data_IF_848719484101
#
_entry.id   IF_848719484101
#
_cell.length_a   1.000
_cell.length_b   1.000
_cell.length_c   1.000
_cell.angle_alpha   90.00
_cell.angle_beta   90.00
_cell.angle_gamma   90.00
#
_symmetry.space_group_name_H-M   'P 1'
#
loop_
_entity.id
_entity.type
_entity.pdbx_description
1 polymer ?
#
# COMPACT_ATOMS: atom_id res chain seq x y z
N UNK A 1 -14.77 19.10 3.55
CA UNK A 1 -15.02 18.34 2.49
C UNK A 1 -13.89 18.16 1.65
N UNK A 2 -12.52 18.55 2.01
CA UNK A 2 -11.17 18.28 1.84
C UNK A 2 -11.00 16.76 2.36
N UNK A 3 -11.53 16.75 3.77
CA UNK A 3 -11.11 15.40 4.73
C UNK A 3 -12.18 14.75 4.41
N UNK A 4 -13.16 15.09 3.63
CA UNK A 4 -13.95 13.74 3.34
C UNK A 4 -13.69 12.91 2.01
N UNK A 5 -13.35 13.83 1.19
CA UNK A 5 -12.37 13.71 0.21
C UNK A 5 -11.19 12.23 0.29
N UNK A 6 -10.30 12.67 1.32
CA UNK A 6 -9.37 11.98 2.24
C UNK A 6 -9.82 10.64 2.83
N UNK A 7 -10.84 10.51 3.15
CA UNK A 7 -11.14 9.41 3.81
C UNK A 7 -12.02 8.57 2.82
N UNK A 8 -12.72 9.21 1.66
CA UNK A 8 -12.84 7.96 0.68
C UNK A 8 -11.77 7.35 0.01
N UNK A 9 -10.80 8.25 -0.34
CA UNK A 9 -9.62 7.74 -0.81
C UNK A 9 -8.81 6.91 -0.09
N UNK A 10 -8.74 6.74 1.10
CA UNK A 10 -7.75 6.06 2.29
C UNK A 10 -9.01 4.62 2.13
N UNK A 11 -9.73 4.45 2.21
CA UNK A 11 -10.53 3.05 1.49
C UNK A 11 -10.10 2.12 0.89
N UNK A 12 -10.09 3.03 -0.59
CA UNK A 12 -9.68 2.54 -1.65
C UNK A 12 -7.92 2.37 -1.52
N UNK A 13 -7.11 2.93 -0.77
CA UNK A 13 -5.47 1.96 -0.30
C UNK A 13 -5.85 1.39 0.49
N UNK A 14 -6.87 0.86 1.43
CA UNK A 14 -6.96 0.07 2.24
C UNK A 14 -6.96 -1.66 1.75
N UNK A 15 -8.20 -1.52 0.89
CA UNK A 15 -7.83 -2.52 -0.06
C UNK A 15 -6.90 -3.18 -1.16
N UNK A 16 -6.23 -1.97 -1.45
CA UNK A 16 -4.86 -1.79 -1.95
C UNK A 16 -4.21 -2.45 -1.26
N UNK A 17 -3.55 -2.17 0.27
CA UNK A 17 -3.21 -2.37 0.85
C UNK A 17 -3.49 -4.20 1.22
N UNK A 18 -4.58 -4.48 1.42
CA UNK A 18 -5.16 -5.75 1.91
C UNK A 18 -4.82 -6.43 0.87
N UNK A 19 -4.77 -6.38 -0.31
CA UNK A 19 -4.51 -7.35 -1.72
C UNK A 19 -2.98 -7.41 -1.91
N UNK A 20 -1.84 -6.33 -1.57
CA UNK A 20 -1.15 -6.04 -1.82
C UNK A 20 -0.29 -6.92 -0.70
N UNK A 21 -0.73 -7.23 1.03
CA UNK A 21 -0.52 -7.77 1.83
C UNK A 21 -0.69 -9.09 2.13
N UNK A 22 -2.00 -9.72 1.14
CA UNK A 22 -1.74 -11.12 1.00
C UNK A 22 -1.04 -11.29 -0.17
N UNK A 23 -0.51 -11.31 -1.26
CA UNK A 23 0.35 -11.78 -1.77
C UNK A 23 1.85 -11.75 -1.31
N UNK A 24 1.90 -10.36 -0.84
CA UNK A 24 3.19 -10.28 -0.73
C UNK A 24 4.10 -10.85 0.84
N UNK A 25 3.16 -10.62 1.83
CA UNK A 25 3.47 -11.55 2.85
C UNK A 25 3.49 -13.14 2.90
N UNK A 26 2.32 -13.07 2.12
CA UNK A 26 1.98 -14.90 1.73
C UNK A 26 3.30 -15.21 1.07
N UNK A 27 3.45 -14.83 0.02
CA UNK A 27 4.85 -15.18 -0.43
C UNK A 27 6.18 -15.17 0.34
N UNK A 28 5.96 -14.51 1.19
CA UNK A 28 7.29 -14.08 1.76
C UNK A 28 7.34 -15.70 3.30
N UNK A 29 5.84 -15.41 3.90
CA UNK A 29 5.88 -16.71 4.48
C UNK A 29 6.23 -18.23 4.04
N UNK A 30 6.20 -18.45 2.76
CA UNK A 30 5.72 -19.47 1.87
C UNK A 30 7.57 -19.70 0.91
N UNK A 31 8.22 -18.75 0.72
CA UNK A 31 9.77 -18.85 1.00
C UNK A 31 10.20 -19.14 2.11
N UNK A 32 10.33 -18.28 3.42
CA UNK A 32 10.68 -18.88 4.60
C UNK A 32 10.36 -20.02 5.29
N UNK A 33 9.12 -20.75 4.76
CA UNK A 33 8.80 -22.37 4.67
C UNK A 33 9.56 -23.08 3.83
N UNK A 34 9.80 -22.85 2.48
CA UNK A 34 10.24 -23.49 1.88
C UNK A 34 11.59 -23.53 2.00
N UNK A 35 12.35 -22.45 2.03
CA UNK A 35 13.52 -22.48 2.41
C UNK A 35 14.38 -23.13 3.93
N UNK A 36 13.69 -22.96 5.04
CA UNK A 36 13.79 -23.95 5.83
C UNK A 36 13.81 -25.66 5.45
N UNK A 37 13.06 -25.94 4.60
CA UNK A 37 12.61 -26.97 3.86
C UNK A 37 13.66 -27.35 3.06
N UNK A 38 14.95 -26.92 2.96
CA UNK A 38 15.93 -26.63 1.63
C UNK A 38 15.58 -26.82 0.37
N UNK A 39 14.35 -25.98 -0.12
CA UNK A 39 13.68 -26.31 -1.73
C UNK A 39 14.85 -24.85 -1.89
N UNK A 40 14.69 -25.07 -3.42
CA UNK A 40 14.97 -24.06 -4.32
C UNK A 40 13.97 -22.51 -4.12
N UNK A 41 14.33 -21.88 -3.73
CA UNK A 41 13.38 -20.60 -3.18
C UNK A 41 13.76 -19.11 -4.41
N UNK A 42 14.60 -19.45 -5.52
CA UNK A 42 14.88 -17.78 -6.00
C UNK A 42 14.19 -17.55 -6.88
N UNK A 43 12.88 -18.11 -7.01
CA UNK A 43 11.93 -17.43 -7.97
C UNK A 43 10.65 -16.49 -7.05
N UNK A 44 11.12 -17.11 -5.77
CA UNK A 44 9.55 -16.70 -5.34
C UNK A 44 9.52 -15.18 -5.16
N UNK A 45 10.47 -14.82 -4.67
CA UNK A 45 10.66 -12.49 -5.02
C UNK A 45 9.86 -12.34 -6.28
N UNK A 46 10.69 -12.80 -7.41
CA UNK A 46 10.48 -12.20 -8.25
C UNK A 46 8.53 -12.50 -8.70
N UNK A 47 8.28 -13.75 -8.79
CA UNK A 47 6.75 -14.02 -8.95
C UNK A 47 5.55 -13.35 -7.89
N UNK A 48 6.33 -13.13 -6.79
CA UNK A 48 5.52 -12.17 -6.00
C UNK A 48 5.10 -10.65 -5.92
N UNK A 49 6.86 -10.05 -6.72
CA UNK A 49 6.26 -8.98 -7.73
C UNK A 49 5.50 -8.62 -8.94
N UNK A 50 5.84 -9.54 -8.93
CA UNK A 50 5.11 -9.71 -10.78
C UNK A 50 3.57 -10.03 -10.15
N UNK A 51 3.20 -11.13 -9.53
CA UNK A 51 1.71 -11.17 -9.23
C UNK A 51 1.25 -9.92 -8.53
N UNK A 52 1.52 -9.16 -8.05
CA UNK A 52 1.41 -7.66 -6.84
C UNK A 52 1.37 -6.85 -8.32
N UNK A 53 2.04 -6.41 -8.93
CA UNK A 53 1.78 -5.51 -10.43
C UNK A 53 0.79 -6.13 -11.11
N UNK A 54 0.71 -7.46 -11.80
CA UNK A 54 -0.62 -7.86 -12.41
C UNK A 54 -2.07 -7.46 -11.34
N UNK A 55 -2.33 -7.76 -10.44
CA UNK A 55 -2.89 -7.11 -9.44
C UNK A 55 -3.55 -5.54 -9.19
N UNK A 56 -2.65 -5.18 -9.57
CA UNK A 56 -2.36 -3.28 -9.57
C UNK A 56 -3.41 -3.15 -10.83
N UNK A 57 -2.86 -4.27 -12.17
CA UNK A 57 -3.13 -3.57 -13.48
C UNK A 57 -5.13 -2.84 -13.17
N UNK A 58 -5.79 -3.87 -13.04
CA UNK A 58 -7.29 -3.12 -12.84
C UNK A 58 -7.18 -1.58 -12.06
N UNK A 59 -7.19 -1.53 -11.37
CA UNK A 59 -6.60 -0.54 -10.43
C UNK A 59 -6.03 0.20 -11.23
N UNK A 60 -5.33 0.46 -11.51
CA UNK A 60 -4.19 1.42 -12.53
C UNK A 60 -5.05 1.84 -13.67
N UNK A 61 -5.90 0.74 -14.63
CA UNK A 61 -6.80 1.20 -15.34
C UNK A 61 -8.16 1.72 -14.82
N UNK A 62 -8.77 1.33 -13.76
CA UNK A 62 -9.81 2.50 -12.83
C UNK A 62 -8.94 3.74 -13.03
N UNK A 63 -8.09 4.22 -12.20
CA UNK A 63 -7.73 5.48 -11.91
C UNK A 63 -7.15 6.21 -13.26
N UNK A 64 -6.87 5.57 -14.74
CA UNK A 64 -6.76 5.74 -15.80
C UNK A 64 -7.99 6.58 -16.44
N UNK A 65 -8.88 5.49 -16.58
CA UNK A 65 -10.05 6.07 -17.50
C UNK A 65 -11.34 6.20 -16.73
N UNK A 66 -11.68 6.09 -15.14
CA UNK A 66 -12.56 6.59 -14.54
C UNK A 66 -12.55 6.60 -12.93
N UNK A 67 -11.61 7.45 -12.56
CA UNK A 67 -11.70 8.04 -11.72
C UNK A 67 -12.92 8.20 -10.88
N UNK A 68 -13.30 9.49 -12.20
CA UNK A 68 -14.71 9.61 -10.57
C UNK A 68 -15.81 9.25 -10.94
N UNK A 69 -15.85 8.02 -11.85
CA UNK A 69 -16.68 7.10 -11.12
C UNK A 69 -16.35 6.04 -9.60
N UNK A 70 -15.08 5.95 -9.50
CA UNK A 70 -14.65 5.53 -8.48
C UNK A 70 -15.01 6.22 -7.37
N UNK A 71 -14.96 7.41 -6.88
CA UNK A 71 -15.18 8.33 -6.12
C UNK A 71 -16.91 8.26 -6.07
N UNK A 72 -17.29 8.37 -7.19
CA UNK A 72 -19.16 8.40 -7.07
C UNK A 72 -19.83 6.90 -6.36
N UNK A 73 -18.83 5.85 -6.49
CA UNK A 73 -19.26 4.68 -6.19
C UNK A 73 -19.13 4.36 -4.34
N UNK A 74 -18.10 5.87 -3.96
CA UNK A 74 -17.81 5.74 -2.91
C UNK A 74 -18.98 6.43 -1.76
N UNK A 75 -19.64 6.71 -2.38
CA UNK A 75 -20.58 8.29 -2.22
C UNK A 75 -20.08 9.30 -2.42
N UNK A 76 -19.80 10.05 -3.16
CA UNK A 76 -19.01 11.15 -3.48
C UNK A 76 -19.91 12.13 -4.07
N UNK A 77 -19.83 12.92 -3.81
CA UNK A 77 -20.87 13.94 -4.62
C UNK A 77 -19.99 15.08 -5.48
N UNK A 78 -20.49 15.84 -6.30
CA UNK A 78 -19.76 16.17 -7.71
C UNK A 78 -18.83 17.65 -7.09
N UNK A 79 -19.11 17.78 -5.65
CA UNK A 79 -18.35 18.86 -5.31
C UNK A 79 -17.11 18.16 -4.91
N UNK A 80 -17.17 17.03 -4.25
CA UNK A 80 -16.22 15.84 -3.59
C UNK A 80 -15.34 15.29 -5.14
N UNK A 81 -15.98 15.41 -5.80
CA UNK A 81 -15.07 14.38 -6.89
C UNK A 81 -14.27 15.83 -8.08
N UNK A 82 -14.72 16.78 -7.59
CA UNK A 82 -13.66 18.06 -8.72
C UNK A 82 -12.54 18.03 -8.15
N UNK A 83 -12.95 18.10 -6.42
CA UNK A 83 -11.69 18.31 -5.36
C UNK A 83 -10.86 16.76 -5.63
N UNK A 84 -11.31 15.63 -5.21
CA UNK A 84 -10.26 14.43 -4.96
C UNK A 84 -10.11 13.85 -6.26
N UNK A 85 -10.34 14.03 -6.99
CA UNK A 85 -10.50 13.35 -8.86
C UNK A 85 -9.04 13.10 -8.61
N UNK A 86 -8.39 14.41 -8.81
CA UNK A 86 -6.66 14.12 -8.66
C UNK A 86 -5.93 13.19 -8.02
N UNK A 87 -6.32 13.36 -6.27
CA UNK A 87 -5.82 12.68 -5.62
C UNK A 87 -6.48 10.78 -5.75
N UNK A 88 -7.24 10.95 -6.22
CA UNK A 88 -7.55 9.21 -6.38
C UNK A 88 -6.92 9.10 -7.92
N UNK A 89 -6.86 9.54 -8.97
CA UNK A 89 -6.28 8.96 -9.63
C UNK A 89 -5.09 8.74 -9.57
N UNK A 90 -3.80 9.75 -8.99
CA UNK A 90 -2.76 9.63 -8.77
C UNK A 90 -2.23 8.37 -7.11
N UNK A 91 -3.24 7.56 -6.76
CA UNK A 91 -3.23 6.70 -5.90
C UNK A 91 -3.10 5.45 -6.33
N UNK A 92 -4.41 5.71 -7.15
CA UNK A 92 -4.84 4.44 -8.31
C UNK A 92 -3.49 4.02 -9.29
N UNK A 93 -3.24 5.39 -9.72
CA UNK A 93 -1.96 4.53 -10.75
C UNK A 93 -0.76 3.79 -10.24
N UNK A 94 -0.68 4.86 -8.40
CA UNK A 94 0.57 4.37 -7.75
C UNK A 94 0.44 2.60 -7.04
N UNK A 95 -1.07 2.16 -7.57
CA UNK A 95 -0.90 0.83 -7.19
C UNK A 95 -0.13 0.08 -6.97
N UNK A 96 0.73 -0.01 -8.18
CA UNK A 96 1.59 -1.15 -8.14
C UNK A 96 2.84 -0.87 -7.42
N UNK A 97 3.21 0.08 -6.75
CA UNK A 97 4.08 0.37 -5.90
C UNK A 97 3.84 0.01 -4.71
N UNK A 98 2.31 0.25 -4.14
CA UNK A 98 1.81 -0.38 -3.27
C UNK A 98 1.73 -1.36 -2.94
N UNK A 99 1.32 -2.02 -3.35
CA UNK A 99 1.33 -3.89 -3.53
C UNK A 99 2.81 -4.76 -3.52
N UNK A 100 3.79 -3.72 -4.33
CA UNK A 100 5.05 -4.45 -4.30
C UNK A 100 5.63 -4.07 -3.13
N UNK A 101 5.41 -2.91 -2.85
CA UNK A 101 6.34 -2.73 -1.23
C UNK A 101 6.12 -3.72 0.18
N UNK A 102 4.97 -4.51 -0.17
CA UNK A 102 4.12 -5.62 0.78
C UNK A 102 5.64 -6.96 0.61
N UNK A 103 5.48 -6.85 -0.67
CA UNK A 103 6.63 -8.09 -0.77
C UNK A 103 8.04 -7.16 -0.09
N UNK A 104 8.59 -6.47 -0.67
CA UNK A 104 10.18 -5.92 -0.78
C UNK A 104 10.07 -6.07 1.19
N UNK A 105 9.23 -5.20 1.88
CA UNK A 105 9.38 -5.52 3.11
C UNK A 105 9.39 -6.63 3.64
N UNK A 106 8.22 -7.80 3.43
CA UNK A 106 8.03 -8.91 4.21
C UNK A 106 9.46 -9.96 3.57
N UNK A 107 9.97 -9.69 2.24
CA UNK A 107 11.09 -10.45 1.76
C UNK A 107 12.15 -10.36 3.05
N UNK A 108 12.73 -9.05 2.97
CA UNK A 108 13.77 -8.56 3.89
C UNK A 108 13.25 -8.89 5.34
N UNK A 109 12.46 -8.80 5.94
CA UNK A 109 12.20 -9.18 7.17
C UNK A 109 12.18 -11.13 7.37
N UNK A 110 11.71 -11.18 6.58
CA UNK A 110 12.18 -13.01 6.43
C UNK A 110 13.37 -13.70 6.41
N UNK A 111 14.17 -12.55 5.43
CA UNK A 111 15.61 -12.89 4.83
C UNK A 111 16.25 -12.67 5.75
N UNK A 112 15.84 -12.30 7.35
CA UNK A 112 17.11 -11.84 8.95
C UNK A 112 17.33 -10.23 8.52
N UNK A 113 16.83 -9.19 7.86
CA UNK A 113 16.52 -7.98 7.80
C UNK A 113 15.71 -7.42 8.12
N UNK A 114 14.90 -7.60 9.36
CA UNK A 114 13.85 -6.68 10.34
C UNK A 114 14.08 -5.76 10.13
N UNK A 115 15.37 -5.11 10.54
CA UNK A 115 15.51 -3.62 10.78
C UNK A 115 15.57 -3.13 9.42
N UNK A 116 16.16 -3.48 8.57
CA UNK A 116 16.38 -2.65 7.01
C UNK A 116 14.93 -2.23 6.64
N UNK A 117 14.26 -3.54 6.83
CA UNK A 117 12.35 -3.12 6.32
C UNK A 117 12.05 -1.66 7.36
N UNK A 118 12.32 -1.98 8.41
CA UNK A 118 11.60 -1.07 9.77
C UNK A 118 12.21 0.28 9.36
N UNK A 119 13.51 0.63 8.86
CA UNK A 119 14.08 1.96 8.32
C UNK A 119 13.67 2.18 7.43
N UNK A 120 13.45 1.21 6.37
CA UNK A 120 12.67 1.99 4.59
C UNK A 120 10.99 2.24 5.18
N UNK A 121 10.75 1.67 6.14
CA UNK A 121 8.83 2.12 6.47
C UNK A 121 9.00 3.56 7.16
N UNK A 122 10.28 3.78 8.38
CA UNK A 122 10.37 5.09 9.11
C UNK A 122 10.24 5.98 7.71
N UNK A 123 11.83 5.77 7.00
CA UNK A 123 12.13 7.03 5.86
C UNK A 123 10.94 7.03 4.86
N UNK A 124 9.93 6.38 4.89
CA UNK A 124 8.86 6.53 3.47
C UNK A 124 7.90 7.67 4.27
N UNK A 125 7.65 7.43 5.59
CA UNK A 125 6.73 8.18 6.45
C UNK A 125 7.47 9.64 7.05
N UNK A 126 8.82 9.41 7.27
CA UNK A 126 9.01 11.00 7.24
C UNK A 126 9.10 12.26 5.75
N UNK A 127 9.61 10.91 4.96
CA UNK A 127 9.73 11.54 3.38
C UNK A 127 8.05 11.59 3.16
N UNK A 128 7.05 11.02 3.40
CA UNK A 128 5.92 11.48 3.24
C UNK A 128 4.81 12.72 4.12
N UNK A 129 5.72 12.97 4.93
CA UNK A 129 4.89 14.02 6.17
C UNK A 129 5.73 15.25 5.90
N UNK A 130 7.21 15.42 5.34
CA UNK A 130 8.23 16.35 4.98
C UNK A 130 7.77 16.80 3.24
N UNK A 131 7.31 15.92 2.44
CA UNK A 131 6.59 16.13 1.27
C UNK A 131 5.33 16.41 0.89
N UNK A 132 4.83 15.95 1.63
CA UNK A 132 2.90 16.29 2.01
C UNK A 132 3.12 17.85 1.97
N UNK A 133 3.89 18.75 2.99
CA UNK A 133 4.15 19.81 3.27
C UNK A 133 4.42 20.86 1.97
N UNK A 134 5.51 20.00 1.71
CA UNK A 134 6.06 20.86 0.24
C UNK A 134 5.75 20.99 -0.86
N UNK A 135 4.65 20.03 -1.11
CA UNK A 135 4.15 19.71 -2.43
C UNK A 135 2.97 20.26 -2.27
N UNK A 136 2.20 20.43 -1.18
CA UNK A 136 1.17 21.49 -1.16
C UNK A 136 0.75 23.04 -1.02
N UNK A 137 2.49 23.62 -0.38
CA UNK A 137 2.44 24.57 -0.23
C UNK A 137 3.72 25.17 -1.27
N UNK A 138 4.47 25.00 -0.82
CA UNK A 138 5.50 25.67 -1.57
C UNK A 138 5.63 25.41 -3.14
N UNK A 139 5.35 24.29 -3.58
CA UNK A 139 4.71 23.63 -5.28
C UNK A 139 3.84 24.04 -5.31
N UNK A 140 2.62 24.43 -4.79
CA UNK A 140 1.02 24.72 -5.13
C UNK A 140 0.75 23.52 -6.01
N UNK A 141 0.81 22.23 -5.67
CA UNK A 141 -0.08 21.54 -6.18
C UNK A 141 -1.47 21.40 -5.13
N UNK A 142 -1.77 21.71 -4.15
CA UNK A 142 -2.55 21.85 -3.32
C UNK A 142 -3.22 20.46 -3.13
N UNK A 143 -4.32 19.55 -2.84
CA UNK A 143 -4.12 18.56 -2.28
C UNK A 143 -3.67 17.21 -3.26
N UNK A 144 -3.43 17.87 -4.61
CA UNK A 144 -2.74 16.84 -5.62
C UNK A 144 -1.44 16.60 -4.71
N UNK A 145 -0.83 17.45 -4.34
CA UNK A 145 0.55 17.20 -4.08
C UNK A 145 0.72 16.08 -2.64
N UNK A 146 0.06 15.62 -1.96
CA UNK A 146 -0.52 14.82 -0.83
C UNK A 146 -0.29 13.68 -1.49
N UNK A 147 -1.11 13.77 -2.66
CA UNK A 147 -1.67 12.14 -3.26
C UNK A 147 -0.42 11.61 -4.05
N UNK A 148 0.48 12.83 -4.12
CA UNK A 148 2.25 12.38 -4.56
C UNK A 148 2.93 11.92 -3.71
N UNK A 149 3.18 12.92 -2.89
CA UNK A 149 3.97 12.81 -1.55
C UNK A 149 3.68 10.98 -1.10
N UNK A 150 2.28 10.82 -0.80
CA UNK A 150 2.04 9.37 -0.56
C UNK A 150 2.24 8.74 -1.56
N UNK A 151 2.32 8.62 -3.05
CA UNK A 151 2.54 7.89 -3.67
C UNK A 151 4.28 7.56 -4.08
N UNK A 152 4.69 8.74 -3.62
CA UNK A 152 6.34 8.10 -3.80
C UNK A 152 6.87 7.36 -2.80
N UNK A 153 6.20 7.46 -1.44
CA UNK A 153 6.11 6.69 -0.49
C UNK A 153 6.78 5.15 -0.16
N UNK A 154 6.66 4.30 -1.06
CA UNK A 154 6.74 3.08 -0.76
C UNK A 154 7.63 3.35 -1.86
N UNK A 155 7.90 3.81 -2.60
CA UNK A 155 9.36 3.93 -3.66
C UNK A 155 10.67 4.05 -2.76
N UNK A 156 9.97 4.70 -1.51
CA UNK A 156 11.51 5.13 -1.08
C UNK A 156 11.71 4.33 0.13
N UNK A 157 10.42 3.64 0.36
CA UNK A 157 10.25 2.18 1.53
C UNK A 157 11.23 1.27 0.91
N UNK A 158 10.82 0.98 -0.75
CA UNK A 158 11.68 -0.14 -1.46
C UNK A 158 13.18 0.11 -1.92
N UNK A 159 13.27 1.41 -2.14
CA UNK A 159 14.83 1.71 -2.15
C UNK A 159 15.55 1.02 -0.49
N UNK A 160 15.21 1.97 -0.15
CA UNK A 160 16.13 1.05 1.56
C UNK A 160 15.95 -0.39 1.73
N UNK A 161 15.07 -1.10 1.09
CA UNK A 161 14.96 -2.64 1.12
C UNK A 161 15.89 -2.56 0.14
N UNK A 162 16.08 -2.60 -0.83
CA UNK A 162 17.05 -2.59 -1.67
C UNK A 162 18.85 -3.26 -1.64
N UNK A 163 19.12 -1.92 -0.63
CA UNK A 163 20.34 -2.02 -0.11
C UNK A 163 20.22 -3.68 0.92
N UNK A 164 19.09 -4.41 1.48
CA UNK A 164 19.33 -5.63 1.82
C UNK A 164 20.05 -6.80 0.73
N UNK A 165 19.15 -6.51 -0.12
CA UNK A 165 19.02 -7.08 -1.43
C UNK A 165 20.75 -6.94 -2.43
N UNK A 166 21.25 -5.85 -1.82
CA UNK A 166 22.72 -5.82 -2.40
C UNK A 166 23.59 -6.60 -1.56
N UNK A 167 23.28 -6.38 -0.74
CA UNK A 167 24.22 -7.29 0.59
C UNK A 167 24.37 -8.58 0.52
N UNK A 168 25.86 -8.82 0.81
CA UNK A 168 26.29 -10.27 0.89
C UNK A 168 25.40 -11.60 1.96
N UNK A 169 24.82 -10.43 2.78
CA UNK A 169 23.62 -11.05 3.64
C UNK A 169 22.45 -11.39 2.74
N UNK A 170 22.17 -11.40 1.56
CA UNK A 170 20.61 -11.54 1.20
C UNK A 170 20.97 -13.46 0.85
N UNK A 171 19.87 -13.69 0.64
CA UNK A 171 19.35 -15.12 0.41
C UNK A 171 18.68 -15.01 -0.80
N UNK A 172 17.56 -14.17 -1.28
CA UNK A 172 16.91 -13.76 -1.80
C UNK A 172 17.33 -14.15 -3.33
N UNK A 173 17.00 -14.86 -3.73
CA UNK A 173 17.15 -14.62 -5.33
C UNK A 173 16.15 -14.54 -6.48
N UNK A 174 16.51 -13.78 -7.54
CA UNK A 174 16.15 -13.11 -8.29
C UNK A 174 15.86 -13.85 -10.06
N UNK A 175 15.59 -14.92 -9.94
CA UNK A 175 15.61 -15.86 -10.87
C UNK A 175 13.82 -15.77 -11.67
N UNK A 176 13.94 -15.07 -12.32
CA UNK A 176 12.84 -15.49 -13.46
C UNK A 176 12.18 -16.66 -13.61
N UNK A 177 10.97 -16.78 -13.25
CA UNK A 177 10.26 -18.36 -13.30
C UNK A 177 8.61 -17.40 -13.95
N UNK A 178 7.94 -17.90 -14.79
CA UNK A 178 7.08 -17.70 -15.52
C UNK A 178 5.98 -17.88 -14.30
N UNK A 179 5.23 -16.84 -14.40
CA UNK A 179 4.17 -16.46 -13.03
C UNK A 179 3.26 -17.98 -12.84
N UNK A 180 3.15 -18.85 -11.84
CA UNK A 180 1.87 -20.01 -12.08
C UNK A 180 0.80 -19.34 -10.66
N UNK A 181 -0.12 -19.46 -11.15
CA UNK A 181 -1.63 -19.56 -10.72
C UNK A 181 -1.94 -20.24 -9.33
N UNK A 182 -1.20 -21.18 -10.07
CA UNK A 182 -1.01 -22.47 -8.34
C UNK A 182 -0.23 -21.90 -7.10
N UNK A 183 0.84 -21.64 -7.96
CA UNK A 183 1.75 -20.74 -6.72
C UNK A 183 1.33 -19.74 -6.12
N UNK A 184 0.67 -18.62 -6.98
CA UNK A 184 -0.31 -17.56 -6.20
C UNK A 184 -1.80 -17.73 -4.81
N UNK A 185 -2.09 -18.93 -5.64
CA UNK A 185 -2.61 -19.15 -4.96
C UNK A 185 -2.67 -20.06 -3.40
N UNK A 186 -1.17 -21.30 -3.34
CA UNK A 186 -0.70 -21.07 -2.37
C UNK A 186 -0.09 -20.18 -1.22
N UNK A 187 0.46 -19.27 -2.09
CA UNK A 187 1.07 -18.09 -1.24
C UNK A 187 -0.23 -17.51 -0.76
N UNK A 188 -1.52 -17.04 -1.16
CA UNK A 188 -2.78 -16.48 -0.64
C UNK A 188 -3.34 -17.09 -0.02
N UNK A 189 -3.05 -18.45 0.30
CA UNK A 189 -3.44 -19.38 1.37
C UNK A 189 -3.24 -18.79 2.80
N UNK A 190 -1.57 -18.31 2.71
CA UNK A 190 -0.79 -17.77 4.27
C UNK A 190 -0.88 -16.70 3.91
N UNK A 191 -1.35 -15.84 3.48
CA UNK A 191 -1.32 -14.18 3.25
C UNK A 191 -2.71 -14.09 3.71
N UNK A 192 -3.83 -14.88 3.81
CA UNK A 192 -5.79 -14.66 4.35
C UNK A 192 -5.84 -13.89 5.75
N UNK A 193 -4.57 -13.80 6.49
CA UNK A 193 -4.47 -13.57 7.87
C UNK A 193 -4.33 -12.09 7.62
N UNK A 194 -3.43 -11.82 6.54
CA UNK A 194 -2.54 -9.99 6.41
C UNK A 194 -3.89 -9.23 5.56
N UNK A 195 -4.57 -10.10 5.07
CA UNK A 195 -5.77 -9.76 3.87
C UNK A 195 -7.05 -9.23 5.11
N UNK A 196 -7.11 -9.91 5.86
CA UNK A 196 -8.56 -9.83 6.90
C UNK A 196 -7.75 -8.68 7.82
N UNK A 197 -6.62 -8.88 8.34
CA UNK A 197 -6.10 -7.58 9.28
C UNK A 197 -5.84 -6.15 8.61
N UNK A 198 -5.29 -6.23 7.48
CA UNK A 198 -5.49 -4.76 6.86
C UNK A 198 -7.53 -4.55 6.58
N UNK A 199 -8.01 -5.33 5.97
CA UNK A 199 -9.56 -4.85 5.74
C UNK A 199 -10.25 -4.48 7.36
N UNK A 200 -9.51 -5.58 8.77
CA UNK A 200 -10.57 -5.24 9.54
C UNK A 200 -10.38 -3.75 9.84
N UNK A 201 -8.77 -3.26 10.35
CA UNK A 201 -8.37 -2.10 10.52
C UNK A 201 -9.23 -1.13 9.50
N UNK A 202 -9.54 -1.41 7.94
CA UNK A 202 -10.22 -0.23 7.33
C UNK A 202 -11.93 -0.29 7.83
N UNK A 203 -12.22 -1.25 8.22
CA UNK A 203 -13.75 -1.27 9.02
C UNK A 203 -13.59 -1.14 10.20
N UNK A 204 -13.22 -0.98 11.45
CA UNK A 204 -12.58 -0.06 12.27
C UNK A 204 -12.22 1.23 12.16
N UNK A 205 -12.28 1.75 11.64
CA UNK A 205 -11.46 3.39 11.38
C UNK A 205 -12.82 3.60 10.59
N UNK A 206 -13.61 2.77 9.90
CA UNK A 206 -14.95 3.41 9.02
C UNK A 206 -15.93 3.77 10.92
N UNK A 207 -15.49 2.87 11.10
CA UNK A 207 -16.95 2.44 12.71
C UNK A 207 -16.78 3.65 13.28
N UNK A 208 -15.18 3.58 13.72
CA UNK A 208 -15.21 5.11 14.52
C UNK A 208 -15.55 6.09 14.35
N UNK A 209 -14.79 6.41 12.82
CA UNK A 209 -15.83 7.86 12.10
C UNK A 209 -16.91 7.84 12.03
N UNK A 210 -17.94 7.07 12.33
CA UNK A 210 -19.34 7.13 12.27
C UNK A 210 -19.79 7.34 14.21
N UNK A 211 -19.12 6.30 14.90
CA UNK A 211 -19.26 6.86 16.37
C UNK A 211 -19.15 8.43 16.67
N UNK A 212 -17.66 8.87 16.37
CA UNK A 212 -17.43 10.27 16.51
C UNK A 212 -18.52 10.98 15.90
N UNK A 213 -18.71 10.74 14.89
CA UNK A 213 -19.80 12.14 14.14
C UNK A 213 -20.56 12.13 14.71
N UNK A 214 -21.10 10.66 15.29
CA UNK A 214 -22.50 10.94 16.12
C UNK A 214 -22.48 11.26 17.84
N UNK A 215 -21.14 11.15 18.09
CA UNK A 215 -20.69 11.68 19.62
C UNK A 215 -20.60 13.32 20.06
N UNK A 216 -19.76 13.33 18.79
CA UNK A 216 -18.90 14.98 18.64
C UNK A 216 -19.22 15.95 18.02
N UNK A 217 -20.07 15.41 16.80
CA UNK A 217 -19.89 15.86 15.18
C UNK A 217 -18.87 16.26 14.83
N UNK A 218 -18.97 17.17 13.86
CA UNK A 218 -18.01 17.67 12.58
C UNK A 218 -16.32 17.59 13.40
N UNK A 219 -16.95 18.16 14.96
CA UNK A 219 -15.00 18.32 15.53
C UNK A 219 -14.38 17.73 16.14
N UNK A 220 -14.93 16.38 16.18
CA UNK A 220 -14.65 15.18 16.75
C UNK A 220 -14.37 14.12 15.96
N UNK A 221 -14.90 14.65 14.32
CA UNK A 221 -13.95 14.22 13.44
C UNK A 221 -12.29 14.67 12.99
N UNK A 222 -12.04 16.02 12.82
CA UNK A 222 -11.26 16.43 12.99
C UNK A 222 -10.08 15.73 14.22
N UNK A 223 -10.22 15.36 15.28
CA UNK A 223 -9.29 14.92 16.02
C UNK A 223 -9.30 13.65 15.70
N UNK A 224 -9.42 13.06 14.85
CA UNK A 224 -9.38 10.87 14.45
C UNK A 224 -8.60 11.46 13.53
N UNK A 225 -8.85 11.72 12.55
CA UNK A 225 -8.17 12.09 11.24
C UNK A 225 -6.57 12.52 11.32
N UNK A 226 -6.02 13.76 12.23
CA UNK A 226 -5.56 13.67 12.60
C UNK A 226 -4.34 12.82 12.63
N UNK A 227 -2.95 12.73 11.76
CA UNK A 227 -2.33 11.29 11.59
C UNK A 227 -1.17 11.44 13.35
N UNK A 228 -2.09 10.73 13.96
CA UNK A 228 -1.29 10.03 14.94
C UNK A 228 0.40 10.33 14.87
N UNK A 229 1.42 11.38 15.47
CA UNK A 229 2.73 10.82 15.52
C UNK A 229 3.24 9.72 15.07
#
# INVERSE_FOLDING_TARGET
DVERSRGLGDVYKRQIYAIGAMIGIGSATRYAISRAKGKNTEHYFVQSVTWSILAAVPFMLIGIFIPDKALALLGADAGLIGLGRNYVRIILIATPFFMSNYTFTAFARNDGAPSIAMIGSISGSIFNIIFDYIFMFPVGLGFSGAGLATAICPIVTMSVCTIHYRSSRNHVGFHWKKPSFRHLISCCQLGVSAFVGELSSGVIAIVFNFLILGIAGNMGCLLYTSPSP
#
